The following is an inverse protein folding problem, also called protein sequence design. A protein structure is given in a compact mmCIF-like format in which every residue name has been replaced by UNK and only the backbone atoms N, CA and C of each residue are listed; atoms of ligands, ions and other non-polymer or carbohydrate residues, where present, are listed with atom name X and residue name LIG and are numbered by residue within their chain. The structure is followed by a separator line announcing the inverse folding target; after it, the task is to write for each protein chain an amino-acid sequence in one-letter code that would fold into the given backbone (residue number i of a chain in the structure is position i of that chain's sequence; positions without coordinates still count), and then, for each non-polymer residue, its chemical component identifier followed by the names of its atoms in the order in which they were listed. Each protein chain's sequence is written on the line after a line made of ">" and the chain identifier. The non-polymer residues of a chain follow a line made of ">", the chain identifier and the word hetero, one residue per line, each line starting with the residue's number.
data_IF_519127441803
#
_entry.id   IF_519127441803
#
_cell.length_a   1.000
_cell.length_b   1.000
_cell.length_c   1.000
_cell.angle_alpha   90.00
_cell.angle_beta   90.00
_cell.angle_gamma   90.00
#
_symmetry.space_group_name_H-M   'P 1'
#
loop_
_entity.id
_entity.type
_entity.pdbx_description
1 polymer ?
#
# COMPACT_ATOMS: atom_id res chain seq x y z
N UNK A 1 5.19 2.84 15.79
CA UNK A 1 4.15 2.82 17.15
C UNK A 1 3.15 2.62 16.45
N UNK A 2 2.27 4.18 15.54
CA UNK A 2 0.91 4.34 15.25
C UNK A 2 0.26 3.37 14.22
N UNK A 3 1.25 2.89 13.43
CA UNK A 3 0.89 2.46 12.12
C UNK A 3 0.40 1.14 13.22
N UNK A 4 1.46 0.19 13.71
CA UNK A 4 1.00 -1.08 14.60
C UNK A 4 0.06 -1.11 15.18
N UNK A 5 -0.03 0.02 15.95
CA UNK A 5 -1.66 -0.18 16.61
C UNK A 5 -2.98 -0.24 16.18
N UNK A 6 -2.51 1.03 14.66
CA UNK A 6 -3.40 0.52 14.14
C UNK A 6 -4.24 -0.77 13.76
N UNK A 7 -2.73 -1.38 13.17
CA UNK A 7 -2.72 -2.97 13.09
C UNK A 7 -3.00 -3.96 14.31
N UNK A 8 -3.27 -2.80 15.32
CA UNK A 8 -4.04 -4.12 16.65
C UNK A 8 -5.12 -3.76 16.91
N UNK A 9 -6.25 -3.24 16.33
CA UNK A 9 -7.32 -2.76 16.73
C UNK A 9 -8.09 -3.61 16.69
N UNK A 10 -9.27 -4.15 17.33
CA UNK A 10 -10.30 -5.63 16.88
C UNK A 10 -11.59 -4.89 15.64
N UNK A 11 -12.22 -5.48 14.89
CA UNK A 11 -13.11 -4.89 14.17
C UNK A 11 -12.34 -5.04 13.07
N UNK A 12 -12.34 -5.89 12.07
CA UNK A 12 -12.19 -6.35 10.57
C UNK A 12 -12.49 -4.81 9.64
N UNK A 13 -14.07 -4.22 10.01
CA UNK A 13 -14.55 -3.14 9.06
C UNK A 13 -13.90 -1.96 9.49
N UNK A 14 -13.58 -1.85 11.06
CA UNK A 14 -12.58 -0.46 11.47
C UNK A 14 -11.46 -0.16 10.75
N UNK A 15 -10.66 -1.29 11.00
CA UNK A 15 -9.26 -1.54 10.75
C UNK A 15 -8.82 -1.29 9.38
N UNK A 16 -9.65 -2.01 8.30
CA UNK A 16 -9.57 -1.77 6.65
C UNK A 16 -10.28 -0.14 6.67
N UNK A 17 -11.15 0.05 6.94
CA UNK A 17 -11.66 1.65 7.19
C UNK A 17 -10.67 2.43 7.40
N UNK A 18 -9.94 2.65 8.66
CA UNK A 18 -8.65 3.65 8.83
C UNK A 18 -7.27 3.18 7.98
N UNK A 19 -7.07 1.68 7.56
CA UNK A 19 -5.72 1.83 6.47
C UNK A 19 -6.07 2.28 5.20
N UNK A 20 -7.38 2.40 4.83
CA UNK A 20 -7.98 3.15 3.44
C UNK A 20 -7.41 4.42 3.89
N UNK A 21 -8.52 4.82 4.18
CA UNK A 21 -8.34 6.22 4.35
C UNK A 21 -6.63 6.87 4.80
N UNK A 22 -5.78 6.23 5.54
CA UNK A 22 -4.37 6.68 5.67
C UNK A 22 -3.59 6.08 4.19
N UNK A 23 -4.22 5.19 3.65
CA UNK A 23 -3.56 5.15 1.55
C UNK A 23 -3.80 6.19 1.31
N UNK A 24 -5.15 6.26 1.45
CA UNK A 24 -5.39 7.44 0.05
C UNK A 24 -5.44 8.25 0.55
N UNK A 25 -5.44 9.31 1.72
CA UNK A 25 -4.64 10.37 2.11
C UNK A 25 -2.82 10.70 1.36
N UNK A 26 -2.13 9.53 1.58
CA UNK A 26 -0.79 9.11 0.76
C UNK A 26 -0.82 9.59 -0.37
N UNK A 27 -1.64 8.74 -1.00
CA UNK A 27 -1.77 8.35 -2.41
C UNK A 27 -2.05 9.96 -3.17
N UNK A 28 -2.82 10.78 -2.34
CA UNK A 28 -3.13 12.12 -2.82
C UNK A 28 -1.65 12.98 -3.00
N UNK A 29 -0.43 12.72 -2.23
CA UNK A 29 0.54 13.25 -2.42
C UNK A 29 1.16 13.46 -3.62
N UNK A 30 1.84 14.66 -3.47
CA UNK A 30 2.94 14.54 -4.57
C UNK A 30 4.61 13.39 -4.88
N UNK A 31 4.48 12.92 -5.63
CA UNK A 31 5.23 11.84 -5.79
C UNK A 31 5.98 11.51 -5.30
N UNK A 32 6.75 12.23 -5.08
CA UNK A 32 7.83 12.11 -4.17
C UNK A 32 7.61 11.75 -2.74
N UNK A 33 7.02 12.44 -2.29
CA UNK A 33 5.98 12.51 -0.84
C UNK A 33 5.08 10.85 -0.69
N UNK A 34 4.61 10.80 -1.87
CA UNK A 34 4.09 9.26 -1.91
C UNK A 34 5.06 8.35 -1.69
N UNK A 35 6.08 8.27 -2.65
CA UNK A 35 6.97 7.44 -2.56
C UNK A 35 7.42 7.05 -1.38
N UNK A 36 7.99 8.06 -0.75
CA UNK A 36 8.52 7.88 0.79
C UNK A 36 7.59 7.70 1.62
N UNK A 37 6.33 7.64 1.57
CA UNK A 37 5.37 7.19 2.51
C UNK A 37 4.84 5.66 2.52
N UNK A 38 4.88 5.40 1.17
CA UNK A 38 4.40 3.85 0.39
C UNK A 38 5.53 3.05 0.75
N UNK A 39 7.08 3.51 0.54
CA UNK A 39 8.21 2.95 0.91
C UNK A 39 8.70 2.39 2.09
N UNK A 40 8.16 3.60 3.18
CA UNK A 40 8.32 3.42 5.12
C UNK A 40 7.03 2.08 5.13
N UNK A 41 6.04 2.26 4.74
CA UNK A 41 4.57 1.13 5.08
C UNK A 41 5.11 0.07 4.42
N UNK A 42 5.43 -0.02 3.63
CA UNK A 42 6.24 -1.59 2.75
C UNK A 42 7.10 -2.23 3.65
N UNK A 43 8.11 -1.21 3.58
CA UNK A 43 9.29 -1.55 5.05
C UNK A 43 8.58 -1.94 6.31
N UNK A 44 7.83 -1.28 6.77
CA UNK A 44 7.00 -1.82 7.89
C UNK A 44 5.97 -3.60 8.05
N UNK A 45 5.21 -3.52 6.43
CA UNK A 45 4.18 -4.51 6.60
C UNK A 45 5.05 -6.01 6.10
N UNK A 46 6.20 -5.80 5.76
CA UNK A 46 7.24 -6.88 5.92
C UNK A 46 7.73 -7.53 6.78
N UNK A 47 7.75 -6.57 7.99
CA UNK A 47 8.32 -6.85 9.28
C UNK A 47 7.19 -6.97 10.54
N UNK A 48 6.11 -7.59 9.43
CA UNK A 48 4.88 -7.76 10.40
C UNK A 48 4.34 -9.28 10.10
N UNK A 49 3.68 -9.57 10.69
CA UNK A 49 3.78 -11.16 10.20
C UNK A 49 2.43 -11.14 8.91
N UNK A 50 2.96 -12.67 8.42
CA UNK A 50 2.23 -12.62 6.86
C UNK A 50 0.51 -12.33 6.88
N UNK A 51 -0.08 -12.28 7.77
CA UNK A 51 -1.43 -11.93 8.10
C UNK A 51 -2.00 -10.72 7.99
N UNK A 52 -0.73 -9.56 8.12
CA UNK A 52 -1.16 -8.25 7.98
C UNK A 52 -0.50 -7.56 6.49
N UNK A 53 0.24 -8.70 6.18
CA UNK A 53 0.72 -8.32 4.95
C UNK A 53 -0.32 -7.68 3.96
N UNK A 54 -1.23 -8.94 3.51
CA UNK A 54 -2.17 -8.79 2.94
C UNK A 54 -3.61 -7.31 3.25
N UNK A 55 -4.03 -7.67 3.86
CA UNK A 55 -5.18 -6.45 4.44
C UNK A 55 -4.58 -5.20 4.13
N UNK A 56 -3.14 -4.97 4.81
CA UNK A 56 -2.35 -3.80 4.26
C UNK A 56 -2.09 -3.33 2.93
N UNK A 57 -1.79 -4.10 1.91
CA UNK A 57 -1.72 -3.88 0.34
C UNK A 57 -2.85 -4.01 0.04
N UNK A 58 -4.16 -4.79 0.17
CA UNK A 58 -5.58 -4.46 -0.35
C UNK A 58 -5.70 -3.04 0.06
N UNK A 59 -5.70 -2.11 1.22
CA UNK A 59 -6.11 -0.95 1.59
C UNK A 59 -5.41 -0.13 0.31
N UNK A 60 -4.04 -0.22 0.35
CA UNK A 60 -3.11 0.39 -0.74
C UNK A 60 -4.13 0.80 -2.09
N UNK A 61 -4.36 -1.15 -2.35
CA UNK A 61 -4.48 -0.85 -3.75
C UNK A 61 -6.09 -0.36 -3.63
N UNK A 62 -6.94 -0.07 -2.87
CA UNK A 62 -8.67 0.08 -2.69
C UNK A 62 -8.30 1.63 -2.75
N UNK A 63 -7.21 2.35 -1.91
CA UNK A 63 -6.85 3.38 -1.91
C UNK A 63 -6.60 4.01 -3.28
N UNK A 64 -5.84 3.76 -4.09
CA UNK A 64 -5.07 4.14 -5.39
C UNK A 64 -6.30 4.34 -5.80
N UNK A 65 -7.10 3.43 -6.20
CA UNK A 65 -8.97 3.14 -6.84
C UNK A 65 -9.45 4.30 -6.90
N UNK A 66 -9.72 4.60 -5.25
CA UNK A 66 -10.40 5.82 -5.18
C UNK A 66 -9.97 7.30 -5.89
N UNK A 67 -8.87 7.17 -6.18
CA UNK A 67 -8.46 8.60 -6.50
C UNK A 67 -9.34 9.04 -7.62
N UNK A 68 -9.73 10.22 -7.77
CA UNK A 68 -10.52 10.40 -8.97
C UNK A 68 -10.09 10.72 -10.49
N UNK A 69 -8.58 11.50 -10.44
CA UNK A 69 -8.78 11.62 -11.56
C UNK A 69 -7.35 10.47 -12.53
N UNK A 70 -7.72 10.08 -13.26
CA UNK A 70 -6.22 8.74 -13.96
C UNK A 70 -5.15 9.19 -14.03
N UNK A 71 -4.57 10.47 -13.80
CA UNK A 71 -3.41 10.86 -13.62
C UNK A 71 -2.86 10.53 -12.65
N UNK A 72 -3.69 11.13 -11.63
CA UNK A 72 -3.18 10.69 -9.58
C UNK A 72 -3.44 8.77 -9.77
N UNK A 73 -4.16 8.32 -10.27
CA UNK A 73 -4.17 6.80 -10.73
C UNK A 73 -2.55 6.50 -11.15
N UNK A 74 -2.53 6.97 -12.05
CA UNK A 74 -1.34 6.79 -12.56
C UNK A 74 0.39 6.87 -11.61
N UNK A 75 0.21 8.23 -11.17
CA UNK A 75 1.04 8.61 -10.51
C UNK A 75 1.64 7.87 -9.10
N UNK A 76 0.27 7.38 -8.38
CA UNK A 76 0.18 6.62 -6.90
C UNK A 76 0.47 5.30 -7.73
N UNK A 77 -0.10 4.57 -8.65
CA UNK A 77 0.68 3.66 -8.87
C UNK A 77 2.19 3.13 -9.34
N UNK A 78 2.93 4.60 -9.85
CA UNK A 78 4.17 4.22 -10.19
C UNK A 78 4.69 4.37 -8.93
N UNK A 79 4.64 5.02 -8.17
CA UNK A 79 4.79 5.39 -6.71
C UNK A 79 5.29 4.06 -6.20
N UNK A 80 4.35 3.65 -5.66
CA UNK A 80 3.88 2.03 -5.12
C UNK A 80 4.93 0.92 -6.21
N UNK A 81 4.78 0.87 -7.35
CA UNK A 81 5.64 0.19 -8.19
C UNK A 81 7.22 0.68 -7.70
N UNK A 82 7.59 1.81 -7.92
CA UNK A 82 8.97 2.38 -7.15
C UNK A 82 9.26 1.81 -5.92
N UNK A 83 8.30 1.74 -4.74
CA UNK A 83 8.36 1.71 -3.69
C UNK A 83 8.64 -0.17 -3.38
N UNK A 84 7.94 -0.91 -4.34
CA UNK A 84 7.81 -2.27 -4.18
C UNK A 84 8.91 -2.73 -4.75
N UNK A 85 9.91 -1.91 -5.60
CA UNK A 85 11.44 -2.27 -6.29
C UNK A 85 12.33 -1.56 -5.06
N UNK A 86 12.02 -0.64 -3.77
CA UNK A 86 13.60 -0.29 -3.53
C UNK A 86 12.99 -1.20 -1.88
N UNK A 87 12.14 -1.22 -1.84
CA UNK A 87 11.59 -1.55 -0.38
C UNK A 87 11.85 -3.10 -0.08
N UNK A 88 11.69 -3.89 -1.26
CA UNK A 88 11.50 -5.12 -1.09
C UNK A 88 12.24 -6.31 -2.01
N UNK A 89 13.04 -6.94 -1.53
CA UNK A 89 14.16 -8.04 -1.99
C UNK A 89 13.51 -9.41 -2.88
N UNK A 90 14.53 -9.48 -3.46
CA UNK A 90 13.93 -10.70 -4.44
C UNK A 90 12.62 -11.36 -4.35
N UNK A 91 12.54 -12.38 -3.19
CA UNK A 91 11.17 -12.78 -3.25
C UNK A 91 10.07 -12.14 -2.77
N UNK A 92 10.32 -11.50 -1.96
CA UNK A 92 9.36 -10.95 -1.18
C UNK A 92 8.69 -9.69 -2.49
N UNK A 93 9.73 -9.06 -3.29
CA UNK A 93 9.26 -8.03 -4.64
C UNK A 93 8.46 -8.97 -5.28
N UNK A 94 8.03 -10.20 -5.63
CA UNK A 94 7.75 -10.93 -6.38
C UNK A 94 6.65 -11.54 -6.23
N UNK A 95 5.91 -12.03 -4.55
CA UNK A 95 5.17 -12.08 -4.03
C UNK A 95 4.03 -11.02 -3.50
N UNK A 96 4.50 -9.68 -3.42
CA UNK A 96 3.75 -8.45 -3.45
C UNK A 96 3.00 -8.16 -4.76
N UNK A 97 3.59 -8.41 -5.68
CA UNK A 97 3.49 -7.82 -7.08
C UNK A 97 2.51 -9.10 -7.65
N UNK A 98 2.53 -10.43 -7.33
CA UNK A 98 2.10 -11.40 -7.55
C UNK A 98 0.40 -11.12 -6.67
N UNK A 99 0.11 -11.26 -5.84
CA UNK A 99 -0.56 -10.13 -4.98
C UNK A 99 -1.74 -8.71 -5.74
N UNK A 100 -0.75 -8.07 -5.75
CA UNK A 100 -1.62 -7.14 -6.44
C UNK A 100 -1.74 -7.33 -7.52
N UNK A 101 -1.04 -7.90 -8.35
CA UNK A 101 -1.90 -8.88 -9.68
C UNK A 101 -3.02 -9.48 -9.70
N UNK A 102 -3.22 -10.10 -8.46
CA UNK A 102 -4.75 -10.96 -7.90
C UNK A 102 -5.17 -10.16 -7.93
N UNK A 103 -5.50 -8.95 -7.33
CA UNK A 103 -6.43 -7.35 -6.85
C UNK A 103 -6.91 -7.16 -8.16
N UNK A 104 -6.03 -7.21 -9.61
CA UNK A 104 -6.17 -6.59 -11.06
C UNK A 104 -5.50 -5.33 -10.99
N UNK A 105 -4.64 -5.24 -9.80
CA UNK A 105 -3.23 -4.14 -10.30
C UNK A 105 -2.67 -4.27 -11.43
N UNK A 106 -2.03 -3.28 -12.79
CA UNK A 106 -1.38 -3.44 -13.52
C UNK A 106 -0.62 -2.42 -13.56
N UNK A 107 0.39 -2.93 -14.26
CA UNK A 107 1.89 -2.13 -13.52
C UNK A 107 1.57 -1.07 -15.00
N UNK A 108 1.97 0.39 -14.23
CA UNK A 108 2.20 1.36 -14.81
C UNK A 108 3.61 1.81 -15.98
#
# INVERSE_FOLDING_TARGET
>A
ERLTRLLALPVENRRRSALTELALASARLPYEEALAVMDAELSILIELPPEHLEPGLRARFEANRRLETEEARECADRALDQAVGDALQGPQRISVRDFLYSLGWERP
#
